data_IF_205946210097
#
_entry.id   IF_205946210097
#
_cell.length_a   1.000
_cell.length_b   1.000
_cell.length_c   1.000
_cell.angle_alpha   90.00
_cell.angle_beta   90.00
_cell.angle_gamma   90.00
#
_symmetry.space_group_name_H-M   'P 1'
#
loop_
_entity.id
_entity.type
_entity.pdbx_description
1 polymer ?
#
# COMPACT_ATOMS: atom_id res chain seq x y z
N UNK A 1 7.21 -5.01 12.14
CA UNK A 1 7.23 -3.57 11.59
C UNK A 1 5.97 -3.63 10.46
N UNK A 2 5.38 -2.86 10.50
CA UNK A 2 4.60 -2.13 8.93
C UNK A 2 5.34 -0.19 8.72
N UNK A 3 5.34 -0.87 6.97
CA UNK A 3 5.66 0.38 6.66
C UNK A 3 4.78 0.82 5.34
N UNK A 4 4.36 2.18 5.96
CA UNK A 4 3.28 2.60 5.03
C UNK A 4 3.79 3.90 4.04
N UNK A 5 3.42 4.05 2.74
CA UNK A 5 4.21 4.90 2.05
C UNK A 5 2.79 5.10 0.61
N UNK A 6 3.08 6.67 0.96
CA UNK A 6 2.01 7.47 -0.50
C UNK A 6 3.12 8.43 -1.84
N UNK A 7 4.23 7.77 -1.49
CA UNK A 7 5.00 8.47 -2.49
C UNK A 7 5.41 9.85 -2.16
N UNK A 8 5.96 10.76 -3.29
CA UNK A 8 6.31 11.92 -2.96
C UNK A 8 5.62 12.63 -3.81
N UNK A 9 4.44 12.46 -4.47
CA UNK A 9 3.31 13.59 -5.20
C UNK A 9 2.59 14.32 -4.00
N UNK A 10 2.24 15.88 -4.83
CA UNK A 10 1.73 16.64 -4.00
C UNK A 10 0.13 16.47 -3.14
N UNK A 11 -0.31 15.41 -3.47
CA UNK A 11 -1.63 14.92 -3.30
C UNK A 11 -1.60 14.49 -1.71
N UNK A 12 -2.35 14.61 -0.85
CA UNK A 12 -2.13 14.13 0.39
C UNK A 12 -3.54 13.10 0.37
N UNK A 13 -3.22 11.79 1.07
CA UNK A 13 -4.20 11.19 1.87
C UNK A 13 -4.49 10.83 3.39
N UNK A 14 -5.21 11.82 3.63
CA UNK A 14 -5.08 12.13 5.14
C UNK A 14 -6.25 11.21 5.77
N UNK A 15 -6.89 10.51 4.85
CA UNK A 15 -7.69 9.49 5.49
C UNK A 15 -7.47 8.22 5.79
N UNK A 16 -6.48 7.45 4.79
CA UNK A 16 -5.49 6.90 5.37
C UNK A 16 -4.85 6.63 6.37
N UNK A 17 -4.28 7.57 6.91
CA UNK A 17 -3.54 7.85 8.05
C UNK A 17 -4.56 7.87 9.46
N UNK A 18 -5.71 8.46 9.44
CA UNK A 18 -6.87 8.97 9.98
C UNK A 18 -7.21 7.38 10.80
N UNK A 19 -7.66 6.23 9.44
CA UNK A 19 -8.13 5.11 9.16
C UNK A 19 -7.15 4.39 10.22
N UNK A 20 -5.71 4.25 9.88
CA UNK A 20 -4.94 3.38 10.77
C UNK A 20 -4.44 3.82 12.38
N UNK A 21 -4.26 5.16 12.45
CA UNK A 21 -5.13 5.28 14.05
C UNK A 21 -5.99 4.68 14.61
N UNK A 22 -7.39 4.56 14.24
CA UNK A 22 -8.27 4.40 14.44
C UNK A 22 -8.63 2.72 15.18
N UNK A 23 -7.33 2.11 13.72
CA UNK A 23 -7.42 0.34 13.82
C UNK A 23 -5.92 0.40 15.17
N UNK A 24 -5.50 1.05 15.15
CA UNK A 24 -4.75 1.73 16.91
C UNK A 24 -5.45 1.23 18.27
N UNK A 25 -6.59 2.12 18.06
CA UNK A 25 -7.19 2.40 19.49
C UNK A 25 -8.41 1.23 19.37
N UNK A 26 -8.63 0.75 18.49
CA UNK A 26 -9.51 0.02 18.76
C UNK A 26 -8.73 -1.45 19.12
N UNK A 27 -7.26 -1.42 18.73
CA UNK A 27 -6.87 -2.80 19.12
C UNK A 27 -6.24 -4.07 17.78
N UNK A 28 -6.99 -3.63 16.81
CA UNK A 28 -6.40 -4.35 15.31
C UNK A 28 -5.24 -3.99 14.85
N UNK A 29 -4.77 -3.08 15.49
CA UNK A 29 -2.94 -3.07 15.03
C UNK A 29 -2.25 -2.68 16.83
N UNK A 30 -1.54 -3.50 16.93
CA UNK A 30 -0.49 -3.31 18.53
C UNK A 30 1.07 -3.38 17.84
N UNK A 31 1.74 -3.74 16.59
CA UNK A 31 2.60 -3.80 16.41
C UNK A 31 3.15 -1.95 15.64
N UNK A 32 4.46 -1.83 15.90
CA UNK A 32 5.19 -0.77 15.17
C UNK A 32 5.17 -0.26 14.19
N UNK A 33 5.07 1.05 13.44
CA UNK A 33 4.52 0.79 12.40
C UNK A 33 5.62 2.26 12.06
N UNK A 34 5.96 2.56 10.99
CA UNK A 34 6.83 3.67 10.34
C UNK A 34 5.75 4.55 9.38
N UNK A 35 5.53 5.93 9.28
CA UNK A 35 4.99 5.95 7.55
C UNK A 35 5.44 7.27 7.12
N UNK A 36 5.88 7.30 5.17
CA UNK A 36 6.10 8.39 5.00
C UNK A 36 4.45 9.03 4.49
N UNK A 37 4.47 10.09 4.55
CA UNK A 37 2.98 11.02 4.48
C UNK A 37 2.58 11.97 3.42
N UNK A 38 3.91 12.00 2.97
CA UNK A 38 4.36 13.15 2.05
C UNK A 38 3.67 14.67 1.93
N UNK A 39 2.77 15.08 1.64
CA UNK A 39 2.14 16.21 1.70
C UNK A 39 0.60 16.20 2.57
N UNK A 40 0.41 15.21 3.60
CA UNK A 40 -0.74 15.10 4.04
C UNK A 40 -0.68 15.87 5.02
N UNK A 41 -2.06 16.57 5.40
CA UNK A 41 -1.88 17.22 7.10
C UNK A 41 -2.22 16.61 7.74
N UNK A 42 -2.83 15.14 8.00
CA UNK A 42 -3.41 14.51 9.32
C UNK A 42 -1.72 13.92 10.20
N UNK A 43 -1.74 14.41 11.09
CA UNK A 43 -0.20 13.93 11.81
C UNK A 43 -0.82 12.70 13.10
N UNK A 44 -0.47 11.56 12.31
CA UNK A 44 -0.42 9.98 13.16
C UNK A 44 0.23 10.33 14.89
N UNK A 45 -0.83 9.65 15.13
CA UNK A 45 -0.90 9.97 16.86
C UNK A 45 -0.56 8.81 17.33
N UNK A 46 -0.60 7.22 16.89
CA UNK A 46 0.16 6.20 17.26
C UNK A 46 1.24 5.67 16.82
N UNK A 47 1.99 6.06 15.69
CA UNK A 47 2.80 5.73 15.34
C UNK A 47 3.98 6.79 14.79
N UNK A 48 4.82 6.45 14.06
CA UNK A 48 5.85 7.36 13.65
C UNK A 48 6.37 7.56 12.09
N UNK A 49 6.16 8.65 11.71
CA UNK A 49 5.95 9.17 10.59
C UNK A 49 7.19 10.54 9.94
N UNK A 50 7.71 10.60 8.93
CA UNK A 50 8.01 11.57 8.20
C UNK A 50 7.06 12.25 6.86
N UNK A 51 7.59 13.29 6.60
CA UNK A 51 6.96 13.67 5.29
C UNK A 51 7.60 13.08 4.09
N UNK A 52 8.77 12.89 4.04
CA UNK A 52 9.90 12.72 2.96
C UNK A 52 10.74 11.82 3.38
N UNK A 53 11.02 10.89 2.70
CA UNK A 53 12.52 10.01 3.37
C UNK A 53 13.42 9.89 1.93
N UNK A 54 14.69 9.88 1.77
CA UNK A 54 15.40 9.24 1.03
C UNK A 54 15.20 8.07 0.43
N UNK A 55 15.80 7.87 -0.61
CA UNK A 55 15.67 6.39 -1.52
C UNK A 55 16.26 5.00 -0.65
N UNK A 56 17.43 5.29 -0.21
CA UNK A 56 18.15 4.70 1.09
C UNK A 56 17.46 3.97 2.07
N UNK A 57 16.28 5.29 2.74
CA UNK A 57 16.01 5.08 4.29
C UNK A 57 14.76 4.07 3.43
N UNK A 58 13.80 4.49 2.76
CA UNK A 58 12.84 3.66 1.56
C UNK A 58 13.00 2.12 1.85
N UNK A 59 14.00 1.66 1.39
CA UNK A 59 14.57 0.83 0.88
C UNK A 59 14.85 -0.13 2.47
N UNK A 60 15.83 0.63 3.77
CA UNK A 60 15.91 0.57 4.65
C UNK A 60 14.35 0.09 5.13
N UNK A 61 13.62 0.96 5.28
CA UNK A 61 11.97 0.51 5.49
C UNK A 61 11.08 -0.23 5.23
N UNK A 62 11.16 -1.09 4.04
CA UNK A 62 10.84 -2.13 2.96
C UNK A 62 11.73 -2.95 3.46
N UNK A 63 12.88 -3.60 4.06
CA UNK A 63 13.55 -4.49 4.54
C UNK A 63 12.80 -4.57 6.03
N UNK A 64 12.77 -3.93 6.71
CA UNK A 64 12.53 -4.29 8.33
C UNK A 64 10.96 -4.55 8.39
N UNK A 65 10.42 -4.19 7.29
CA UNK A 65 8.94 -4.30 7.18
C UNK A 65 8.79 -5.93 7.47
N UNK A 66 7.38 -6.33 7.59
CA UNK A 66 6.80 -7.60 7.42
C UNK A 66 5.45 -7.16 6.48
N UNK A 67 4.92 -6.00 6.82
CA UNK A 67 4.20 -5.71 5.28
C UNK A 67 4.04 -4.10 5.47
N UNK A 68 3.76 -4.09 4.41
CA UNK A 68 4.02 -2.57 3.15
C UNK A 68 2.83 -2.34 3.25
N UNK A 69 1.73 -1.26 2.97
CA UNK A 69 0.99 -0.78 2.91
C UNK A 69 1.09 0.56 1.78
N UNK A 70 1.02 0.05 0.48
CA UNK A 70 1.68 1.23 -0.71
C UNK A 70 0.53 1.55 -1.09
N UNK A 71 0.04 3.10 -1.48
CA UNK A 71 -0.56 3.63 -2.66
C UNK A 71 -0.66 2.63 -4.05
N UNK A 72 -1.33 3.13 -4.88
CA UNK A 72 -1.37 2.97 -6.27
C UNK A 72 -0.15 2.52 -7.20
N UNK A 73 1.15 3.12 -7.17
CA UNK A 73 2.33 3.46 -7.07
C UNK A 73 3.00 1.75 -7.56
N UNK A 74 2.94 1.37 -8.72
CA UNK A 74 3.74 0.58 -9.22
C UNK A 74 5.01 0.00 -9.03
N UNK A 75 5.65 0.96 -8.74
CA UNK A 75 7.17 0.75 -8.15
C UNK A 75 7.42 0.71 -6.83
N UNK A 76 6.70 0.89 -5.75
CA UNK A 76 6.93 0.49 -4.51
C UNK A 76 5.93 -0.30 -4.19
N UNK A 77 5.03 -0.98 -4.74
CA UNK A 77 4.55 -2.14 -5.13
C UNK A 77 5.42 -3.48 -5.36
N UNK A 78 6.26 -2.82 -6.07
CA UNK A 78 7.18 -3.79 -6.71
C UNK A 78 8.42 -4.22 -5.66
N UNK A 79 9.13 -3.17 -5.12
CA UNK A 79 10.24 -3.56 -4.29
C UNK A 79 9.58 -3.91 -3.38
N UNK A 80 8.16 -3.63 -2.92
CA UNK A 80 7.90 -4.72 -1.52
C UNK A 80 8.17 -6.32 -1.89
N UNK A 81 7.07 -6.22 -2.95
CA UNK A 81 7.35 -8.08 -3.57
C UNK A 81 8.76 -8.46 -3.82
N UNK A 82 9.24 -8.10 -4.18
CA UNK A 82 10.70 -8.26 -4.33
C UNK A 82 11.54 -8.63 -3.91
N UNK A 83 10.93 -7.78 -2.54
CA UNK A 83 11.70 -8.11 -0.84
C UNK A 83 10.66 -9.35 -0.10
N UNK A 84 10.52 -9.57 -0.76
CA UNK A 84 9.51 -10.88 -0.14
C UNK A 84 8.14 -10.26 1.15
N UNK A 85 7.61 -8.99 0.62
CA UNK A 85 6.79 -8.62 1.85
C UNK A 85 5.55 -8.95 1.16
N UNK A 86 4.35 -8.37 2.77
CA UNK A 86 3.40 -8.93 2.26
C UNK A 86 2.55 -7.44 2.36
N UNK A 87 1.63 -7.23 0.87
CA UNK A 87 1.44 -6.03 0.61
C UNK A 87 -0.13 -5.49 0.66
N UNK A 88 -0.50 -4.47 1.49
CA UNK A 88 -2.10 -3.75 1.12
C UNK A 88 -2.18 -2.47 0.23
N UNK A 89 -2.87 -3.01 -0.83
CA UNK A 89 -2.54 -1.45 -1.74
C UNK A 89 -3.89 -0.64 -0.91
N UNK A 90 -3.66 0.43 -1.35
CA UNK A 90 -4.18 1.53 -0.88
C UNK A 90 -5.23 2.07 -2.16
N UNK A 91 -6.27 2.63 -2.49
CA UNK A 91 -6.35 3.99 -3.69
C UNK A 91 -6.67 5.03 -3.11
N UNK A 92 -5.99 6.27 -4.17
CA UNK A 92 -6.10 7.23 -3.56
C UNK A 92 -7.07 7.69 -4.80
N UNK A 93 -8.10 8.51 -4.40
CA UNK A 93 -8.84 8.85 -5.36
C UNK A 93 -9.21 10.44 -5.33
N UNK A 94 -9.71 10.53 -7.24
CA UNK A 94 -9.68 11.83 -7.01
C UNK A 94 -10.75 12.53 -6.81
N UNK A 95 -12.21 12.23 -6.27
CA UNK A 95 -12.64 12.88 -5.77
C UNK A 95 -12.53 13.42 -4.19
N UNK A 96 -11.77 13.08 -3.48
CA UNK A 96 -11.07 13.51 -2.37
C UNK A 96 -9.89 14.12 -2.41
N UNK A 97 -9.73 15.01 -3.63
CA UNK A 97 -8.40 15.58 -3.90
C UNK A 97 -6.90 14.64 -3.81
N UNK A 98 -7.06 13.39 -3.91
CA UNK A 98 -6.26 12.76 -3.49
C UNK A 98 -5.12 12.14 -4.54
N UNK A 99 -5.98 12.20 -5.62
CA UNK A 99 -4.27 12.15 -7.06
C UNK A 99 -5.57 12.74 -8.31
N UNK A 100 -4.41 12.85 -9.50
CA UNK A 100 -4.95 13.92 -10.60
C UNK A 100 -6.14 12.99 -11.05
N UNK A 101 -6.37 11.65 -11.29
CA UNK A 101 -7.02 10.46 -11.70
C UNK A 101 -6.99 9.43 -11.00
N UNK A 102 -7.91 8.64 -11.17
CA UNK A 102 -8.65 6.88 -10.85
C UNK A 102 -7.73 6.15 -11.40
N UNK A 103 -6.23 6.36 -12.00
CA UNK A 103 -6.06 5.36 -12.60
C UNK A 103 -5.06 4.10 -11.87
N UNK A 104 -4.75 4.87 -10.29
CA UNK A 104 -4.66 3.78 -9.44
C UNK A 104 -5.08 2.85 -8.85
N UNK A 105 -6.77 2.65 -9.50
CA UNK A 105 -7.73 1.58 -9.68
C UNK A 105 -7.28 0.55 -9.86
N UNK A 106 -7.03 1.10 -11.06
CA UNK A 106 -6.32 -0.06 -12.54
C UNK A 106 -4.92 -0.62 -11.79
N UNK A 107 -3.90 -0.31 -11.63
CA UNK A 107 -2.99 -1.27 -11.36
C UNK A 107 -3.09 -1.50 -9.88
N UNK A 108 -3.68 -1.37 -8.61
CA UNK A 108 -4.32 -1.80 -7.84
C UNK A 108 -4.53 -3.20 -7.80
N UNK A 109 -6.15 -3.03 -8.89
CA UNK A 109 -6.75 -4.52 -9.69
C UNK A 109 -5.98 -5.09 -10.23
N UNK A 110 -5.13 -4.47 -11.16
CA UNK A 110 -4.27 -5.80 -11.67
C UNK A 110 -3.57 -6.84 -10.91
N UNK A 111 -2.87 -5.71 -9.33
CA UNK A 111 -1.97 -6.46 -9.01
C UNK A 111 -2.79 -7.82 -8.07
N UNK A 112 -4.48 -7.09 -7.10
CA UNK A 112 -5.04 -8.22 -6.43
C UNK A 112 -5.96 -9.10 -7.28
N UNK A 113 -6.28 -9.25 -8.62
CA UNK A 113 -6.48 -10.11 -9.32
C UNK A 113 -5.75 -11.02 -10.06
N UNK A 114 -4.18 -11.02 -10.00
CA UNK A 114 -3.11 -11.80 -9.66
C UNK A 114 -2.75 -12.42 -8.75
N UNK A 115 -3.34 -12.10 -7.59
CA UNK A 115 -2.90 -12.60 -6.40
C UNK A 115 -1.93 -12.58 -5.83
N UNK A 116 -1.28 -10.77 -6.14
CA UNK A 116 -0.22 -10.68 -5.52
C UNK A 116 -0.12 -9.75 -4.18
N UNK A 117 -1.31 -8.73 -3.94
CA UNK A 117 -1.28 -8.31 -3.09
C UNK A 117 -2.89 -8.08 -2.41
N UNK A 118 -3.22 -7.73 -1.34
CA UNK A 118 -4.63 -7.23 -0.79
C UNK A 118 -4.77 -6.48 -0.72
N UNK A 119 -5.71 -5.53 -1.65
CA UNK A 119 -6.24 -4.32 -2.31
C UNK A 119 -7.33 -4.21 -0.85
N UNK A 120 -6.97 -3.11 -0.37
CA UNK A 120 -7.94 -2.42 0.54
C UNK A 120 -9.32 -1.64 -0.32
N UNK A 121 -10.78 -1.87 0.31
CA UNK A 121 -11.89 -1.10 -0.25
C UNK A 121 -11.48 0.49 -0.67
N UNK A 122 -12.25 1.03 -1.70
CA UNK A 122 -12.18 2.45 -1.95
C UNK A 122 -11.94 3.09 -1.06
N UNK A 123 -13.23 3.18 -0.06
CA UNK A 123 -13.42 3.81 1.36
C UNK A 123 -12.50 3.44 2.62
N UNK A 124 -11.69 2.36 2.48
CA UNK A 124 -10.72 2.29 3.44
C UNK A 124 -11.27 1.50 4.69
N UNK A 125 -12.65 1.06 4.43
CA UNK A 125 -13.58 0.37 5.77
C UNK A 125 -13.16 -0.35 6.06
N UNK A 126 -12.58 -1.64 5.10
CA UNK A 126 -12.28 -2.79 5.38
C UNK A 126 -10.55 -3.31 5.33
N UNK A 127 -9.75 -2.11 5.78
CA UNK A 127 -8.62 -1.86 5.94
C UNK A 127 -8.17 -2.80 7.35
N UNK A 128 -8.55 -2.64 7.81
CA UNK A 128 -8.89 -3.67 9.17
C UNK A 128 -8.56 -5.00 8.96
N UNK A 129 -9.61 -5.86 8.61
CA UNK A 129 -10.06 -7.05 7.58
C UNK A 129 -8.92 -7.60 6.84
N UNK A 130 -8.31 -6.28 5.86
CA UNK A 130 -7.08 -7.02 5.16
C UNK A 130 -5.82 -7.22 6.30
N UNK A 131 -5.23 -6.37 7.43
CA UNK A 131 -4.74 -6.60 8.29
C UNK A 131 -4.67 -8.00 9.23
N UNK A 132 -6.04 -8.21 9.60
CA UNK A 132 -6.55 -9.80 10.05
C UNK A 132 -6.23 -10.80 9.34
N UNK A 133 -6.59 -10.58 7.87
CA UNK A 133 -5.85 -11.51 6.81
C UNK A 133 -4.86 -12.53 7.03
N UNK A 134 -3.97 -11.46 6.99
CA UNK A 134 -2.31 -11.57 7.02
C UNK A 134 -1.68 -12.25 8.21
N UNK A 135 -2.10 -11.24 9.69
CA UNK A 135 -1.98 -11.98 10.75
C UNK A 135 -2.50 -13.34 11.06
N UNK A 136 -3.75 -13.89 10.51
CA UNK A 136 -4.64 -15.26 10.00
C UNK A 136 -3.81 -16.12 9.57
N UNK A 137 -2.92 -15.79 8.44
CA UNK A 137 -2.42 -16.72 7.65
C UNK A 137 -3.52 -16.73 6.57
N UNK A 138 -4.47 -16.21 6.20
CA UNK A 138 -5.82 -16.59 5.51
C UNK A 138 -6.02 -15.30 4.09
N UNK A 139 -4.50 -14.71 3.91
CA UNK A 139 -4.46 -13.59 2.76
C UNK A 139 -4.61 -14.31 1.92
N UNK A 140 -4.16 -15.44 1.44
CA UNK A 140 -4.42 -16.12 -0.09
C UNK A 140 -3.27 -15.59 -1.21
N UNK A 141 -2.70 -14.57 -0.56
CA UNK A 141 -1.61 -13.61 -1.59
C UNK A 141 -0.37 -15.00 -1.79
N UNK A 142 0.13 -15.13 -3.02
CA UNK A 142 1.00 -15.69 -3.61
C UNK A 142 2.45 -15.26 -3.48
N UNK A 143 3.30 -15.38 -3.56
CA UNK A 143 4.72 -15.01 -3.63
C UNK A 143 4.89 -14.27 -5.13
N UNK A 144 6.01 -13.23 -5.14
CA UNK A 144 6.13 -13.08 -6.42
C UNK A 144 7.38 -13.24 -6.98
N UNK A 145 7.88 -13.96 -7.71
CA UNK A 145 9.12 -14.92 -8.38
C UNK A 145 9.66 -14.55 -9.50
N UNK A 146 8.56 -13.80 -10.11
CA UNK A 146 9.08 -13.43 -11.82
C UNK A 146 10.43 -12.33 -11.59
N UNK A 147 11.23 -12.30 -12.02
CA UNK A 147 12.65 -11.35 -12.17
C UNK A 147 12.61 -10.88 -13.40
N UNK A 148 11.60 -11.27 -14.35
CA UNK A 148 11.44 -10.35 -15.48
C UNK A 148 10.82 -8.73 -15.24
N UNK A 149 11.84 -7.53 -15.67
CA UNK A 149 11.55 -6.43 -15.36
C UNK A 149 10.35 -6.01 -16.13
N UNK A 150 10.41 -6.69 -16.96
CA UNK A 150 8.89 -6.84 -18.03
C UNK A 150 7.47 -7.48 -17.64
N UNK A 151 7.95 -8.05 -16.89
CA UNK A 151 6.77 -9.08 -16.16
C UNK A 151 5.32 -8.50 -15.86
N UNK A 152 5.82 -7.05 -14.69
CA UNK A 152 4.65 -6.11 -14.32
C UNK A 152 3.83 -5.41 -15.04
N UNK A 153 4.85 -4.99 -15.99
CA UNK A 153 4.41 -3.79 -17.26
C UNK A 153 3.54 -5.02 -18.01
N UNK A 154 3.99 -6.05 -18.34
CA UNK A 154 2.85 -6.89 -19.13
C UNK A 154 1.71 -7.49 -18.26
N UNK A 155 1.63 -7.67 -16.94
CA UNK A 155 0.23 -8.05 -16.35
C UNK A 155 -0.66 -7.03 -16.54
N UNK A 156 0.35 -5.42 -15.87
CA UNK A 156 -1.02 -4.60 -15.87
C UNK A 156 -1.47 -4.21 -17.21
N UNK A 157 -0.75 -4.06 -18.27
CA UNK A 157 -1.33 -4.06 -19.65
C UNK A 157 -2.44 -5.11 -19.98
N UNK A 158 -2.36 -6.31 -20.23
CA UNK A 158 -2.76 -7.16 -19.85
C UNK A 158 -4.11 -6.98 -19.22
N UNK A 159 -4.43 -7.22 -17.75
CA UNK A 159 -5.00 -6.78 -16.98
C UNK A 159 -6.12 -5.60 -17.54
N UNK A 160 -5.90 -4.31 -17.89
CA UNK A 160 -6.51 -3.07 -18.63
C UNK A 160 -6.91 -3.38 -19.70
N UNK A 161 -6.55 -4.13 -20.55
CA UNK A 161 -6.69 -4.04 -21.58
C UNK A 161 -8.21 -5.51 -22.07
N UNK A 162 -8.09 -6.17 -21.09
CA UNK A 162 -9.17 -7.28 -20.58
C UNK A 162 -10.44 -7.05 -19.70
N UNK A 163 -9.89 -5.78 -18.87
CA UNK A 163 -10.60 -5.25 -18.00
C UNK A 163 -11.40 -3.92 -18.21
N UNK A 164 -10.95 -3.03 -19.07
CA UNK A 164 -11.45 -1.52 -19.16
C UNK A 164 -11.16 -1.03 -20.66
#
# INVERSE_FOLDING_TARGET
MIFVTVGSRKYPFDRLFKELDELYEDGTLCEPMFAQIGTSTYQPKHYKFKDFISPEEFIEKINEADIVVSHGASGSIMKALNAGKKVIAVTRLEKYGEHINDHQIQNNEAFSSNGYVLMAGLELDDLGECFKKIYDGADGVRPWENKDPMAIVNMIDKFIQENW
#
